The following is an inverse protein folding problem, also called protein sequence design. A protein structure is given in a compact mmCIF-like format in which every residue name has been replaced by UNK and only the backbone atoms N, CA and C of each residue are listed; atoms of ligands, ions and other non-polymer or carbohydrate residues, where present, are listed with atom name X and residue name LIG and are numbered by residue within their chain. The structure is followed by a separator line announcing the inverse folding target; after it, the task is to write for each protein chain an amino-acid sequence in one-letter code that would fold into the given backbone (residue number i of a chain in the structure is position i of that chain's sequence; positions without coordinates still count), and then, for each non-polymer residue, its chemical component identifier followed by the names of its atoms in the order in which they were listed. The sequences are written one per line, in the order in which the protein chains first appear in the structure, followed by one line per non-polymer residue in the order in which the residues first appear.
data_IF_622323878519
#
_entry.id   IF_622323878519
#
_cell.length_a   1.000
_cell.length_b   1.000
_cell.length_c   1.000
_cell.angle_alpha   90.00
_cell.angle_beta   90.00
_cell.angle_gamma   90.00
#
_symmetry.space_group_name_H-M   'P 1'
#
loop_
_entity.id
_entity.type
_entity.pdbx_description
1 polymer ?
#
# COMPACT_ATOMS: atom_id res chain seq x y z
N UNK A 1 16.39 26.85 0.52
CA UNK A 1 16.01 27.78 0.03
C UNK A 1 16.91 29.28 0.10
N UNK A 2 16.84 29.80 1.39
CA UNK A 2 17.98 31.30 1.64
C UNK A 2 19.55 31.29 0.77
N UNK A 3 20.05 30.12 1.19
CA UNK A 3 21.24 29.42 0.70
C UNK A 3 21.51 29.24 -0.39
N UNK A 4 20.09 28.84 -1.17
CA UNK A 4 20.37 28.60 -2.74
C UNK A 4 20.01 29.71 -3.34
N UNK A 5 19.18 30.90 -2.99
CA UNK A 5 19.22 31.80 -3.41
C UNK A 5 20.48 33.13 -3.64
N UNK A 6 21.21 32.98 -2.37
CA UNK A 6 22.07 33.61 -2.42
C UNK A 6 23.56 33.03 -2.81
N UNK A 7 23.43 31.99 -2.91
CA UNK A 7 24.90 31.53 -3.51
C UNK A 7 24.67 31.37 -5.07
N UNK A 8 23.51 31.29 -5.82
CA UNK A 8 23.33 31.00 -7.11
C UNK A 8 23.57 32.54 -7.99
N UNK A 9 23.29 33.58 -7.20
CA UNK A 9 23.74 34.90 -7.85
C UNK A 9 22.75 35.18 -9.09
N UNK A 10 21.68 34.59 -9.50
CA UNK A 10 21.09 34.25 -10.90
C UNK A 10 19.43 34.75 -10.04
N UNK A 11 19.04 35.81 -10.89
CA UNK A 11 17.67 36.37 -10.82
C UNK A 11 16.32 35.40 -10.31
N UNK A 12 15.50 34.88 -9.66
CA UNK A 12 15.07 33.47 -9.46
C UNK A 12 13.56 34.30 -9.05
N UNK A 13 12.59 33.64 -9.54
CA UNK A 13 11.22 34.10 -9.08
C UNK A 13 10.80 31.95 -8.03
N UNK A 14 10.42 32.20 -6.69
CA UNK A 14 10.06 31.48 -5.90
C UNK A 14 9.03 31.88 -5.54
N UNK A 15 7.90 30.90 -6.06
CA UNK A 15 6.65 30.95 -5.70
C UNK A 15 5.89 29.75 -4.34
N UNK A 16 6.10 30.13 -3.40
CA UNK A 16 5.49 29.76 -2.34
C UNK A 16 3.72 29.27 -1.79
N UNK A 17 3.37 28.35 -2.17
CA UNK A 17 2.14 28.43 -2.05
C UNK A 17 1.73 27.71 -0.51
N UNK A 18 0.68 27.79 0.09
CA UNK A 18 -0.32 26.93 0.99
C UNK A 18 -1.97 26.75 1.29
N UNK A 19 -2.29 25.45 1.04
CA UNK A 19 -3.95 25.56 1.19
C UNK A 19 -4.71 26.79 1.79
N UNK A 20 -4.31 26.73 3.06
CA UNK A 20 -5.65 27.87 4.11
C UNK A 20 -3.65 28.78 4.50
N UNK A 21 -4.31 30.04 4.32
CA UNK A 21 -3.40 31.30 4.54
C UNK A 21 -4.20 32.23 5.34
N UNK A 22 -4.68 31.84 6.35
CA UNK A 22 -5.42 32.69 7.45
C UNK A 22 -5.13 34.04 7.81
N UNK A 23 -3.52 33.53 7.83
CA UNK A 23 -2.32 34.76 8.44
C UNK A 23 -1.14 34.85 7.39
N UNK A 24 -0.71 35.58 7.11
CA UNK A 24 0.54 35.79 6.59
C UNK A 24 1.55 35.79 8.04
N UNK A 25 1.12 36.24 9.01
CA UNK A 25 2.45 35.84 10.23
C UNK A 25 2.47 34.24 10.78
N UNK A 26 1.73 33.53 10.27
CA UNK A 26 1.95 31.74 10.62
C UNK A 26 2.57 30.84 9.20
N UNK A 27 2.97 31.92 8.11
CA UNK A 27 3.03 30.95 6.90
C UNK A 27 4.91 31.06 6.55
N UNK A 28 5.26 30.47 5.80
CA UNK A 28 6.80 30.03 5.25
C UNK A 28 7.45 31.63 5.21
N UNK A 29 7.00 32.39 4.88
CA UNK A 29 6.98 33.72 5.12
C UNK A 29 8.08 34.32 6.32
N UNK A 30 7.39 33.80 7.32
CA UNK A 30 7.54 33.81 8.72
C UNK A 30 8.81 33.18 9.00
N UNK A 31 9.45 32.19 8.29
CA UNK A 31 10.27 30.64 8.37
C UNK A 31 11.25 31.90 7.71
N UNK A 32 10.79 31.77 6.42
CA UNK A 32 11.90 32.64 5.39
C UNK A 32 12.90 33.81 6.32
N UNK A 33 12.37 35.06 6.80
CA UNK A 33 12.16 36.04 7.51
C UNK A 33 13.54 35.66 8.79
N UNK A 34 12.85 34.32 9.69
CA UNK A 34 13.62 34.05 10.44
C UNK A 34 14.79 33.35 9.92
N UNK A 35 14.80 32.44 9.13
CA UNK A 35 16.52 31.92 8.84
C UNK A 35 17.68 32.46 7.93
N UNK A 36 16.93 34.11 7.47
CA UNK A 36 17.84 34.79 7.06
C UNK A 36 18.51 35.52 7.92
N UNK A 37 17.61 35.86 8.70
CA UNK A 37 17.91 36.76 10.17
C UNK A 37 19.55 35.66 10.93
N UNK A 38 18.78 34.41 10.83
CA UNK A 38 19.04 33.00 11.72
C UNK A 38 20.94 33.03 11.10
N UNK A 39 20.68 32.77 9.40
CA UNK A 39 21.80 33.05 8.87
C UNK A 39 22.86 34.07 8.48
N UNK A 40 22.66 35.24 9.37
CA UNK A 40 23.26 36.76 9.13
C UNK A 40 23.00 37.00 7.43
N UNK A 41 22.32 37.03 6.72
CA UNK A 41 22.11 37.46 5.87
C UNK A 41 20.97 38.82 5.78
N UNK A 42 20.92 39.12 6.64
CA UNK A 42 19.76 40.35 6.51
C UNK A 42 20.21 41.77 5.54
N UNK A 43 21.22 41.63 5.43
CA UNK A 43 21.94 43.14 4.77
C UNK A 43 21.52 42.67 3.06
N UNK A 44 21.67 41.25 3.14
CA UNK A 44 21.42 41.04 1.57
C UNK A 44 20.29 40.68 1.02
N UNK A 45 18.88 40.56 1.73
CA UNK A 45 17.57 40.70 1.66
C UNK A 45 16.77 42.33 1.59
N UNK A 46 15.82 42.07 1.16
CA UNK A 46 15.02 42.65 1.40
C UNK A 46 13.48 42.49 2.05
N UNK A 47 13.39 42.40 3.18
CA UNK A 47 11.94 42.52 3.44
C UNK A 47 10.79 42.88 3.42
N UNK A 48 10.37 42.71 2.42
CA UNK A 48 8.86 43.52 2.12
C UNK A 48 7.32 42.92 2.84
N UNK A 49 6.18 43.52 2.60
CA UNK A 49 4.82 43.21 3.65
C UNK A 49 4.74 41.61 2.84
N UNK A 50 4.75 41.80 1.49
CA UNK A 50 4.08 40.38 0.73
C UNK A 50 5.32 39.76 -0.19
N UNK A 51 6.82 40.30 -0.29
CA UNK A 51 7.53 39.70 -1.03
C UNK A 51 8.79 39.95 -0.21
N UNK A 52 10.22 38.73 -0.46
CA UNK A 52 11.48 38.89 0.22
C UNK A 52 12.39 38.89 -1.35
N UNK A 53 12.81 40.14 -1.39
CA UNK A 53 13.78 40.31 -2.68
C UNK A 53 15.65 40.17 -2.08
N UNK A 54 16.40 39.09 -2.90
CA UNK A 54 17.31 39.41 -2.69
C UNK A 54 18.38 40.81 -3.27
N UNK A 55 18.76 41.35 -2.61
CA UNK A 55 19.26 42.84 -3.04
C UNK A 55 20.19 42.42 -4.15
N UNK A 56 21.54 41.72 -4.29
CA UNK A 56 22.56 41.07 -5.28
C UNK A 56 21.68 40.87 -6.95
N UNK A 57 21.22 39.66 -6.56
CA UNK A 57 20.87 39.03 -8.06
C UNK A 57 18.91 39.34 -8.21
N UNK A 58 18.73 40.22 -7.72
CA UNK A 58 16.59 40.82 -7.43
C UNK A 58 16.12 39.28 -7.61
N UNK A 59 16.30 37.91 -6.84
CA UNK A 59 15.83 37.12 -7.18
C UNK A 59 14.35 37.32 -6.09
N UNK A 60 13.39 36.98 -6.12
CA UNK A 60 12.12 36.86 -5.21
C UNK A 60 11.49 36.00 -4.70
N UNK A 61 10.81 35.73 -3.80
CA UNK A 61 9.92 35.14 -3.03
C UNK A 61 8.90 36.04 -2.98
N UNK A 62 7.52 35.15 -3.67
CA UNK A 62 6.48 35.42 -3.39
C UNK A 62 5.20 34.32 -2.77
N UNK A 63 4.33 34.89 -2.00
CA UNK A 63 3.44 34.23 -1.38
C UNK A 63 2.00 34.33 -1.72
N UNK A 64 1.39 33.08 -1.85
CA UNK A 64 0.15 33.14 -2.08
C UNK A 64 -0.85 32.17 -1.37
N UNK A 65 -1.76 32.26 -0.80
CA UNK A 65 -3.07 30.94 -0.35
C UNK A 65 -4.02 30.49 -1.40
N UNK A 66 -3.70 28.99 -1.73
CA UNK A 66 -4.61 28.38 -2.89
C UNK A 66 -6.06 29.02 -2.88
N UNK A 67 -6.49 28.93 -1.87
CA UNK A 67 -8.40 29.28 -1.91
C UNK A 67 -8.52 30.58 -2.28
N UNK A 68 -7.80 31.09 -1.87
CA UNK A 68 -8.40 32.66 -2.31
C UNK A 68 -7.47 33.44 -3.22
N UNK A 69 -6.31 32.79 -3.86
CA UNK A 69 -5.41 33.25 -4.92
C UNK A 69 -5.21 32.51 -6.50
N UNK A 70 -6.37 31.43 -6.48
CA UNK A 70 -5.96 30.76 -7.64
C UNK A 70 -5.71 31.16 -8.92
N UNK A 71 -6.47 32.05 -9.18
CA UNK A 71 -6.64 33.04 -10.46
C UNK A 71 -4.72 34.04 -10.43
N UNK A 72 -4.86 34.59 -9.27
CA UNK A 72 -3.85 35.20 -9.07
C UNK A 72 -2.43 34.38 -9.37
N UNK A 73 -2.23 33.05 -8.98
CA UNK A 73 -1.56 31.83 -9.19
C UNK A 73 -1.37 31.59 -10.58
N UNK A 74 -2.67 31.65 -11.46
CA UNK A 74 -2.45 31.46 -12.68
C UNK A 74 -2.45 32.62 -13.90
N UNK A 75 -2.71 33.43 -13.13
CA UNK A 75 -1.62 34.68 -13.95
C UNK A 75 -0.36 35.31 -13.77
N UNK A 76 0.48 33.92 -12.67
CA UNK A 76 1.85 34.23 -12.60
C UNK A 76 3.14 33.29 -14.01
N UNK A 77 3.33 34.40 -13.56
CA UNK A 77 4.42 33.78 -15.09
C UNK A 77 6.18 33.90 -14.48
N UNK A 78 6.81 33.04 -15.13
CA UNK A 78 8.09 33.14 -14.70
C UNK A 78 9.31 32.77 -13.99
N UNK A 79 8.00 31.33 -12.92
CA UNK A 79 8.60 30.88 -11.88
C UNK A 79 9.37 29.74 -12.12
N UNK A 80 10.53 30.07 -11.09
CA UNK A 80 11.45 29.09 -11.01
C UNK A 80 11.58 27.86 -10.38
N UNK A 81 11.03 28.52 -9.25
CA UNK A 81 10.88 27.44 -8.15
C UNK A 81 9.26 27.72 -7.83
N UNK A 82 8.59 26.30 -7.73
CA UNK A 82 7.48 26.76 -7.09
C UNK A 82 7.95 25.65 -5.60
N UNK A 83 7.09 26.16 -4.25
CA UNK A 83 7.24 25.61 -3.19
C UNK A 83 5.71 25.16 -2.70
N UNK A 84 5.68 24.35 -2.85
CA UNK A 84 3.96 24.18 -1.78
C UNK A 84 4.26 23.44 -0.25
N UNK A 85 4.29 24.27 0.45
CA UNK A 85 3.91 23.93 1.60
C UNK A 85 2.72 23.19 1.91
N UNK A 86 2.58 22.15 2.73
CA UNK A 86 1.36 21.24 3.69
C UNK A 86 0.59 20.84 2.70
N UNK A 87 1.49 19.98 1.27
CA UNK A 87 1.32 19.48 0.29
C UNK A 87 -0.08 18.55 0.16
N UNK A 88 -0.29 18.15 1.62
CA UNK A 88 -1.12 16.76 1.95
C UNK A 88 -2.64 17.60 1.67
N UNK A 89 -2.89 18.66 1.71
CA UNK A 89 -4.27 19.32 1.49
C UNK A 89 -4.74 19.74 0.08
N UNK A 90 -3.37 20.12 -0.69
CA UNK A 90 -3.97 20.14 -1.95
C UNK A 90 -4.99 18.83 -2.79
N UNK A 91 -5.80 19.34 -3.51
CA UNK A 91 -7.00 18.62 -4.45
C UNK A 91 -6.09 18.69 -5.97
N UNK A 92 -6.87 17.93 -6.48
CA UNK A 92 -6.32 17.47 -8.11
C UNK A 92 -7.17 18.88 -8.81
N UNK A 93 -8.25 19.24 -8.71
CA UNK A 93 -8.55 20.58 -9.57
C UNK A 93 -7.39 22.05 -8.85
N UNK A 94 -7.26 21.87 -8.36
CA UNK A 94 -6.18 23.14 -7.46
C UNK A 94 -4.60 22.58 -8.47
N UNK A 95 -4.18 21.67 -8.31
CA UNK A 95 -3.03 21.47 -9.19
C UNK A 95 -3.41 21.18 -10.37
N UNK A 96 -4.65 20.94 -11.23
CA UNK A 96 -4.60 21.32 -12.72
C UNK A 96 -4.73 22.42 -13.25
N UNK A 97 -4.80 23.73 -12.09
CA UNK A 97 -5.05 24.95 -12.32
C UNK A 97 -3.14 25.40 -11.70
N UNK A 98 -2.65 24.88 -10.94
CA UNK A 98 -1.17 25.50 -10.50
C UNK A 98 -0.15 24.92 -11.63
N UNK A 99 -0.24 23.61 -12.16
CA UNK A 99 0.77 23.03 -12.46
C UNK A 99 1.19 23.65 -13.97
N UNK A 100 0.33 23.86 -14.65
CA UNK A 100 0.80 24.22 -16.14
C UNK A 100 1.25 25.71 -16.03
N UNK A 101 1.19 26.61 -14.97
CA UNK A 101 1.69 27.70 -14.24
C UNK A 101 2.93 27.76 -14.37
N UNK A 102 3.60 26.61 -13.96
CA UNK A 102 5.39 26.17 -14.03
C UNK A 102 5.74 25.71 -14.88
N UNK A 103 5.82 26.22 -16.35
CA UNK A 103 6.30 26.12 -17.61
C UNK A 103 7.79 26.59 -17.93
N UNK A 104 8.61 27.14 -17.07
CA UNK A 104 9.55 27.67 -17.12
C UNK A 104 10.59 26.16 -17.73
N UNK A 105 12.01 26.20 -18.79
CA UNK A 105 12.89 25.29 -18.51
C UNK A 105 13.29 25.54 -17.70
N UNK A 106 13.57 24.21 -17.43
CA UNK A 106 14.48 23.71 -15.61
C UNK A 106 13.65 24.10 -14.39
N UNK A 107 12.60 24.95 -14.64
CA UNK A 107 11.48 24.89 -13.31
C UNK A 107 11.09 23.77 -12.44
N UNK A 108 11.53 24.01 -11.53
CA UNK A 108 11.10 22.65 -9.85
C UNK A 108 10.00 23.31 -9.24
N UNK A 109 9.04 22.05 -8.70
CA UNK A 109 8.11 22.26 -8.00
C UNK A 109 8.41 21.25 -7.00
N UNK A 110 8.16 21.75 -5.73
CA UNK A 110 8.85 21.16 -4.70
C UNK A 110 7.64 21.24 -4.30
N UNK A 111 7.20 19.98 -3.51
CA UNK A 111 6.24 19.63 -2.56
C UNK A 111 6.53 18.85 -1.04
N UNK A 112 6.19 19.97 -0.19
CA UNK A 112 6.72 19.76 1.22
C UNK A 112 5.21 18.88 1.93
N UNK A 113 5.01 18.04 2.83
CA UNK A 113 3.88 17.46 3.43
C UNK A 113 3.88 16.19 4.49
N UNK A 114 3.11 16.23 5.09
CA UNK A 114 2.81 15.31 6.05
C UNK A 114 1.64 14.36 5.39
N UNK A 115 2.33 13.21 5.08
CA UNK A 115 1.52 11.84 4.86
C UNK A 115 0.14 12.35 5.45
N UNK A 116 -1.14 12.36 5.18
CA UNK A 116 -2.25 12.25 5.79
C UNK A 116 -3.11 11.34 5.59
N UNK A 117 -3.46 11.00 4.54
CA UNK A 117 -4.01 9.78 4.18
C UNK A 117 -3.80 8.95 2.70
N UNK A 118 -4.09 7.97 2.68
CA UNK A 118 -3.59 7.38 1.10
C UNK A 118 -4.53 7.74 0.23
N UNK A 119 -5.28 8.06 0.20
CA UNK A 119 -6.58 8.96 -0.62
C UNK A 119 -6.42 10.56 -0.67
N UNK A 120 -5.62 10.92 -0.41
CA UNK A 120 -5.02 12.43 -0.81
C UNK A 120 -4.47 12.47 -2.20
N UNK A 121 -4.68 13.97 -2.76
CA UNK A 121 -4.07 13.50 -4.02
C UNK A 121 -2.49 13.46 -4.30
N UNK A 122 -2.07 14.55 -3.32
CA UNK A 122 -0.47 14.19 -3.40
C UNK A 122 0.05 13.12 -3.47
N UNK A 123 -0.21 12.47 -2.05
CA UNK A 123 -0.12 10.91 -2.26
C UNK A 123 -0.21 9.74 -2.96
N UNK A 124 -1.70 10.13 -4.02
CA UNK A 124 -1.31 9.11 -5.25
C UNK A 124 -0.88 9.52 -6.07
N UNK A 125 -0.62 10.67 -6.51
CA UNK A 125 -0.23 11.29 -7.69
C UNK A 125 1.27 11.66 -7.43
N UNK A 126 2.37 11.49 -6.62
CA UNK A 126 3.63 11.89 -6.42
C UNK A 126 4.12 10.57 -5.29
N UNK A 127 3.68 9.77 -4.52
CA UNK A 127 4.22 8.43 -3.99
C UNK A 127 3.88 7.61 -4.80
N UNK A 128 2.41 7.43 -4.86
CA UNK A 128 1.97 5.72 -5.49
C UNK A 128 2.52 6.38 -6.60
N UNK A 129 1.93 6.54 -7.51
CA UNK A 129 1.96 6.90 -9.30
C UNK A 129 3.08 8.08 -9.45
N UNK A 130 4.23 7.64 -9.22
CA UNK A 130 5.12 9.31 -9.06
C UNK A 130 5.44 9.03 -10.18
N UNK A 131 5.00 10.41 -10.88
CA UNK A 131 5.67 11.09 -12.35
C UNK A 131 7.28 10.64 -12.73
N UNK A 132 7.06 10.86 -14.31
CA UNK A 132 8.77 11.07 -14.73
C UNK A 132 9.12 12.43 -14.21
N UNK A 133 10.60 11.98 -13.69
CA UNK A 133 11.31 12.76 -13.57
C UNK A 133 10.96 13.86 -12.26
N UNK A 134 10.47 12.95 -11.13
CA UNK A 134 10.16 13.34 -9.73
C UNK A 134 10.94 12.33 -8.95
N UNK A 135 11.53 13.00 -8.26
CA UNK A 135 12.34 12.36 -6.80
C UNK A 135 11.56 12.61 -5.71
N UNK A 136 11.04 11.53 -4.93
CA UNK A 136 10.23 10.86 -4.14
C UNK A 136 11.63 10.93 -2.54
N UNK A 137 11.36 11.76 -1.32
CA UNK A 137 12.44 11.38 -0.31
C UNK A 137 11.79 11.76 0.51
N UNK A 138 11.64 10.55 1.31
CA UNK A 138 11.02 10.41 2.95
C UNK A 138 12.06 10.77 3.80
N UNK A 139 11.60 11.91 4.65
CA UNK A 139 12.09 11.92 5.87
C UNK A 139 11.55 11.92 6.96
N UNK A 140 11.83 11.81 7.92
CA UNK A 140 11.81 11.81 9.33
C UNK A 140 12.17 11.99 10.37
N UNK A 141 11.63 11.50 11.41
CA UNK A 141 12.16 12.05 13.10
C UNK A 141 13.64 11.75 13.33
N UNK A 142 14.13 10.44 12.85
CA UNK A 142 15.39 10.39 13.05
C UNK A 142 16.38 10.65 12.05
N UNK A 143 16.61 11.45 11.02
CA UNK A 143 17.09 12.29 9.94
C UNK A 143 17.10 13.45 10.63
N UNK A 144 16.36 13.95 12.06
CA UNK A 144 17.14 15.63 12.45
C UNK A 144 17.47 15.28 13.20
N UNK A 145 18.75 15.99 13.11
CA UNK A 145 19.81 16.28 14.42
C UNK A 145 19.45 17.21 15.42
N UNK A 146 18.52 18.22 15.02
CA UNK A 146 18.25 18.99 15.67
C UNK A 146 16.65 18.72 16.67
N UNK A 147 16.53 17.61 16.40
CA UNK A 147 15.78 17.32 17.55
C UNK A 147 16.45 17.51 19.39
N UNK A 148 15.30 18.04 20.06
CA UNK A 148 15.50 18.54 21.40
C UNK A 148 15.51 16.92 22.31
N UNK A 149 16.17 17.11 23.16
CA UNK A 149 16.08 15.62 24.34
C UNK A 149 14.28 15.51 24.61
N UNK A 150 13.65 17.19 25.07
CA UNK A 150 12.53 16.64 24.95
C UNK A 150 11.47 16.26 24.23
N UNK A 151 11.58 16.53 23.06
CA UNK A 151 11.23 15.92 21.93
C UNK A 151 11.51 14.26 21.62
N UNK A 152 12.47 13.97 21.80
CA UNK A 152 12.74 12.43 21.93
C UNK A 152 12.18 11.74 22.56
N UNK A 153 11.94 11.67 24.21
CA UNK A 153 11.15 11.43 25.11
C UNK A 153 9.78 11.44 24.63
N UNK A 154 9.28 12.66 24.27
CA UNK A 154 7.88 12.47 24.29
C UNK A 154 7.14 11.86 22.40
N UNK A 155 8.22 11.73 21.71
CA UNK A 155 8.61 10.64 20.70
C UNK A 155 8.25 9.37 21.12
N UNK A 156 9.55 9.06 22.00
CA UNK A 156 9.57 7.31 22.61
C UNK A 156 8.24 7.15 23.57
N UNK A 157 7.71 8.01 24.11
CA UNK A 157 6.39 7.72 25.18
C UNK A 157 5.26 7.36 23.92
N UNK A 158 4.90 8.45 23.23
CA UNK A 158 4.25 8.03 22.22
C UNK A 158 3.87 6.50 21.25
N UNK A 159 5.56 6.40 21.08
CA UNK A 159 5.43 4.92 20.26
C UNK A 159 5.57 3.95 21.08
N UNK A 160 5.30 3.71 22.87
CA UNK A 160 5.46 3.16 23.87
C UNK A 160 3.61 2.87 23.64
N UNK A 161 2.99 4.56 24.13
CA UNK A 161 1.59 4.52 24.39
C UNK A 161 0.63 4.00 22.81
N UNK A 162 1.03 4.31 22.27
CA UNK A 162 -0.17 4.53 20.74
C UNK A 162 0.76 3.88 19.61
N UNK A 163 1.44 2.86 19.31
CA UNK A 163 2.28 2.76 17.85
C UNK A 163 1.53 2.75 16.69
N UNK A 164 0.61 3.23 17.00
CA UNK A 164 -0.21 2.92 15.44
C UNK A 164 -0.04 4.89 14.94
N UNK A 165 -0.63 5.55 15.84
CA UNK A 165 -0.98 6.87 16.36
C UNK A 165 0.91 7.22 15.99
N UNK A 166 2.09 6.93 16.45
CA UNK A 166 3.14 7.10 16.38
C UNK A 166 3.77 7.22 15.17
N UNK A 167 3.60 5.50 14.18
CA UNK A 167 3.99 5.33 12.88
C UNK A 167 2.99 6.61 12.10
N UNK A 168 2.11 7.19 12.18
CA UNK A 168 1.44 8.20 11.46
C UNK A 168 1.97 9.32 11.60
N UNK A 169 2.14 9.76 12.76
CA UNK A 169 3.02 11.29 13.04
C UNK A 169 4.57 11.18 12.72
N UNK A 170 5.07 10.11 13.68
CA UNK A 170 6.38 10.26 13.20
C UNK A 170 7.12 9.70 12.18
N UNK A 171 6.25 8.56 11.83
CA UNK A 171 7.12 7.75 10.51
C UNK A 171 6.78 7.83 9.33
N UNK A 172 5.67 8.81 9.52
CA UNK A 172 5.01 9.65 7.77
C UNK A 172 4.78 8.46 7.23
N UNK A 173 3.91 7.54 7.88
CA UNK A 173 2.79 6.55 7.19
C UNK A 173 1.03 7.00 7.10
N UNK A 174 0.77 7.41 5.72
CA UNK A 174 -0.48 7.70 5.84
C UNK A 174 -1.57 6.72 6.04
N UNK A 175 -2.42 7.52 6.60
CA UNK A 175 -3.46 6.53 7.46
C UNK A 175 -4.38 5.99 6.15
N UNK A 176 -5.06 4.93 5.99
CA UNK A 176 -5.83 4.43 5.15
C UNK A 176 -6.77 5.41 5.18
N UNK A 177 -7.50 5.31 4.25
CA UNK A 177 -9.31 6.02 4.45
C UNK A 177 -9.65 5.80 5.44
N UNK A 178 -9.34 4.57 6.57
CA UNK A 178 -9.75 4.60 7.98
C UNK A 178 -9.05 3.15 8.87
N UNK A 179 -9.42 3.56 10.09
CA UNK A 179 -9.92 1.82 10.31
C UNK A 179 -10.29 0.65 9.39
N UNK A 180 -10.79 1.06 8.55
CA UNK A 180 -11.30 0.03 6.69
C UNK A 180 -10.22 -0.22 5.98
N UNK A 181 -8.95 0.26 6.31
CA UNK A 181 -7.99 -0.61 5.26
C UNK A 181 -8.08 -2.30 5.86
N UNK A 182 -7.90 -2.95 5.05
CA UNK A 182 -7.79 -4.43 5.57
C UNK A 182 -6.56 -5.21 6.15
N UNK A 183 -5.94 -4.89 5.13
CA UNK A 183 -4.14 -4.73 5.73
C UNK A 183 -3.12 -3.76 5.88
N UNK A 184 -2.39 -3.75 7.34
CA UNK A 184 -1.81 -2.98 7.41
C UNK A 184 -0.83 -2.99 7.50
N UNK A 185 0.12 -1.97 6.65
CA UNK A 185 1.52 -2.23 6.22
C UNK A 185 2.96 -2.83 7.34
N UNK A 186 2.27 -2.35 8.37
CA UNK A 186 3.20 -2.53 9.63
C UNK A 186 3.00 -3.90 9.96
N UNK A 187 1.84 -4.64 9.62
CA UNK A 187 1.32 -6.25 9.39
C UNK A 187 2.54 -7.14 8.80
N UNK A 188 1.90 -6.51 7.57
CA UNK A 188 2.98 -7.65 6.24
C UNK A 188 4.08 -7.51 6.37
N UNK A 189 5.09 -6.44 6.90
CA UNK A 189 6.64 -5.98 7.25
C UNK A 189 6.76 -7.01 7.99
N UNK A 190 6.40 -7.29 9.25
CA UNK A 190 6.23 -7.99 9.99
C UNK A 190 6.17 -9.91 9.44
N UNK A 191 5.67 -10.02 8.46
CA UNK A 191 5.39 -11.64 8.11
C UNK A 191 6.41 -11.90 7.19
N UNK A 192 7.31 -10.89 6.87
CA UNK A 192 8.84 -10.82 5.75
C UNK A 192 9.47 -12.27 6.98
N UNK A 193 9.83 -13.08 6.46
CA UNK A 193 10.78 -14.05 7.14
C UNK A 193 10.44 -15.07 8.43
N UNK A 194 9.16 -14.11 9.15
CA UNK A 194 7.98 -14.40 10.51
C UNK A 194 8.32 -15.91 10.72
N UNK A 195 8.46 -17.05 9.89
CA UNK A 195 8.92 -17.90 9.60
C UNK A 195 9.82 -18.53 10.97
N UNK A 196 11.43 -17.85 10.28
CA UNK A 196 12.53 -17.99 10.93
C UNK A 196 12.41 -16.88 12.08
N UNK A 197 11.86 -16.28 11.89
CA UNK A 197 11.94 -14.87 13.21
C UNK A 197 11.61 -16.07 14.43
N UNK A 198 10.20 -16.20 14.15
CA UNK A 198 9.26 -17.09 15.28
C UNK A 198 9.96 -18.30 15.65
N UNK A 199 10.94 -18.81 14.70
CA UNK A 199 11.61 -20.33 15.14
C UNK A 199 10.36 -21.31 14.90
N UNK A 200 9.54 -20.98 14.16
CA UNK A 200 8.30 -22.04 13.48
C UNK A 200 8.72 -22.55 12.14
N UNK A 201 8.89 -24.20 12.33
CA UNK A 201 8.06 -24.78 11.13
C UNK A 201 6.99 -24.60 10.85
N UNK A 202 6.39 -24.45 9.68
CA UNK A 202 5.48 -24.56 8.55
C UNK A 202 5.39 -25.85 7.88
N UNK A 203 4.10 -25.79 8.32
CA UNK A 203 3.32 -27.37 7.17
C UNK A 203 2.32 -26.87 6.26
N UNK A 204 2.63 -26.79 5.05
CA UNK A 204 1.00 -26.35 4.51
C UNK A 204 1.07 -27.61 3.13
N UNK A 205 0.09 -27.89 2.34
CA UNK A 205 0.22 -28.07 0.65
C UNK A 205 0.70 -26.87 -0.10
N UNK A 206 1.52 -27.15 -0.85
CA UNK A 206 1.97 -26.89 -2.08
C UNK A 206 0.92 -25.92 -3.06
N UNK A 207 0.26 -24.70 -2.85
CA UNK A 207 -0.46 -23.96 -3.52
C UNK A 207 -0.36 -22.56 -4.56
N UNK A 208 -0.22 -23.14 -5.68
CA UNK A 208 -0.29 -21.61 -6.47
C UNK A 208 -1.32 -21.10 -6.87
N UNK A 209 -1.50 -19.62 -6.16
CA UNK A 209 -2.48 -18.86 -6.33
C UNK A 209 -2.08 -17.98 -7.55
N UNK A 210 -3.22 -18.09 -8.57
CA UNK A 210 -3.47 -17.50 -9.84
C UNK A 210 -4.63 -16.35 -9.90
N UNK A 211 -4.20 -15.27 -9.95
CA UNK A 211 -5.35 -14.22 -10.62
C UNK A 211 -5.04 -14.18 -12.52
N UNK A 212 -5.74 -14.97 -13.22
CA UNK A 212 -6.08 -14.60 -14.78
C UNK A 212 -6.00 -13.28 -15.43
N UNK A 213 -6.10 -12.37 -14.71
CA UNK A 213 -6.06 -10.84 -15.00
C UNK A 213 -7.52 -10.70 -15.84
N UNK A 214 -8.31 -9.47 -15.82
CA UNK A 214 -9.70 -9.51 -16.61
C UNK A 214 -8.84 -8.02 -17.79
N UNK A 215 -9.33 -9.03 -18.82
CA UNK A 215 -9.54 -8.07 -20.45
C UNK A 215 -8.27 -6.80 -20.54
N UNK A 216 -7.23 -8.00 -20.67
CA UNK A 216 -6.13 -7.31 -22.10
C UNK A 216 -5.42 -5.88 -21.03
N UNK A 217 -5.32 -4.80 -20.45
CA UNK A 217 -5.01 -4.22 -19.86
C UNK A 217 -4.22 -4.58 -18.35
N UNK A 218 -4.64 -5.56 -17.66
CA UNK A 218 -4.33 -6.16 -16.28
C UNK A 218 -3.10 -7.04 -16.77
N UNK A 219 -2.35 -7.62 -15.50
CA UNK A 219 -1.77 -7.75 -15.49
C UNK A 219 -2.27 -9.41 -14.75
N UNK A 220 -1.57 -10.59 -15.50
CA UNK A 220 -1.90 -11.97 -14.57
C UNK A 220 -0.89 -11.79 -13.59
N UNK A 221 -1.61 -12.77 -12.62
CA UNK A 221 -0.71 -12.75 -11.33
C UNK A 221 -0.51 -14.25 -10.66
N UNK A 222 0.60 -14.71 -10.08
CA UNK A 222 1.20 -15.56 -8.77
C UNK A 222 1.47 -15.45 -7.84
N UNK A 223 1.08 -16.26 -6.88
CA UNK A 223 1.69 -16.33 -5.41
C UNK A 223 1.69 -18.15 -5.13
N UNK A 224 3.02 -18.13 -4.88
CA UNK A 224 3.30 -19.30 -4.60
C UNK A 224 3.88 -19.76 -2.89
N UNK A 225 2.60 -20.49 -2.60
CA UNK A 225 3.11 -21.07 -1.18
C UNK A 225 3.42 -22.00 -1.15
N UNK A 226 4.44 -22.46 -0.52
CA UNK A 226 5.19 -23.85 -0.23
C UNK A 226 5.49 -24.06 1.07
N UNK A 227 4.65 -25.04 1.10
CA UNK A 227 5.22 -25.37 2.86
C UNK A 227 4.80 -24.75 4.08
N UNK A 228 3.41 -23.93 3.85
CA UNK A 228 2.61 -22.51 4.05
C UNK A 228 3.57 -21.28 4.58
N UNK A 229 4.72 -20.89 3.27
CA UNK A 229 5.16 -20.08 3.25
C UNK A 229 4.94 -19.42 1.92
N UNK A 230 4.86 -17.77 1.70
CA UNK A 230 4.80 -17.56 0.21
C UNK A 230 5.94 -17.17 -0.13
N UNK A 231 6.59 -18.34 -1.29
CA UNK A 231 8.14 -18.24 -1.50
C UNK A 231 8.45 -17.41 -2.69
N UNK A 232 7.79 -17.33 -3.51
CA UNK A 232 7.26 -16.41 -5.08
C UNK A 232 6.50 -15.85 -5.13
N UNK A 233 6.32 -14.43 -5.79
CA UNK A 233 5.23 -14.14 -6.22
C UNK A 233 5.73 -13.33 -7.75
N UNK A 234 4.94 -13.57 -8.59
CA UNK A 234 4.97 -13.00 -10.11
C UNK A 234 3.69 -12.38 -10.75
N UNK A 235 4.05 -11.42 -11.52
CA UNK A 235 3.23 -10.36 -12.74
C UNK A 235 3.16 -10.70 -13.77
N UNK A 236 2.56 -10.52 -14.81
CA UNK A 236 2.91 -10.51 -16.52
C UNK A 236 1.73 -10.20 -17.09
N UNK A 237 2.21 -9.22 -18.35
CA UNK A 237 1.33 -8.89 -19.15
C UNK A 237 0.35 -9.72 -19.68
N UNK A 238 -0.23 -10.00 -20.25
CA UNK A 238 -1.23 -10.89 -20.57
C UNK A 238 -2.26 -10.04 -21.59
N UNK A 239 -2.18 -10.69 -23.01
CA UNK A 239 -3.63 -10.28 -23.87
C UNK A 239 -4.56 -11.14 -23.81
N UNK A 240 -5.69 -10.33 -24.64
CA UNK A 240 -6.98 -10.92 -23.84
C UNK A 240 -7.20 -12.72 -24.65
N UNK A 241 -6.18 -12.91 -25.36
CA UNK A 241 -6.52 -14.48 -26.08
C UNK A 241 -5.93 -14.88 -25.40
N UNK A 242 -5.04 -15.00 -24.00
CA UNK A 242 -3.92 -15.64 -23.73
C UNK A 242 -4.22 -16.44 -22.25
N UNK A 243 -5.45 -16.53 -22.09
CA UNK A 243 -5.56 -17.46 -20.89
C UNK A 243 -5.31 -18.99 -21.11
N UNK A 244 -5.35 -19.80 -22.05
CA UNK A 244 -4.68 -20.94 -22.15
C UNK A 244 -3.33 -20.55 -22.31
N UNK A 245 -2.81 -19.81 -22.54
CA UNK A 245 -1.26 -19.81 -22.14
C UNK A 245 -0.85 -19.69 -21.17
N UNK A 246 -1.76 -18.46 -20.11
CA UNK A 246 -1.69 -18.69 -19.04
C UNK A 246 -1.60 -19.52 -17.82
N UNK A 247 -2.97 -20.48 -18.09
CA UNK A 247 -3.19 -21.44 -17.52
C UNK A 247 -2.15 -22.37 -17.51
N UNK A 248 -1.75 -23.15 -19.21
CA UNK A 248 -0.44 -23.88 -19.30
C UNK A 248 1.17 -23.21 -18.57
N UNK A 249 1.23 -22.21 -18.24
CA UNK A 249 2.59 -21.56 -17.45
C UNK A 249 1.98 -21.80 -16.16
N UNK A 250 0.92 -21.88 -15.82
CA UNK A 250 0.84 -21.81 -13.86
C UNK A 250 0.47 -23.21 -13.84
N UNK A 251 -0.04 -24.35 -14.55
CA UNK A 251 0.35 -25.85 -14.12
C UNK A 251 0.80 -26.38 -14.54
N UNK A 252 2.47 -25.60 -15.54
CA UNK A 252 3.66 -26.40 -15.43
C UNK A 252 4.35 -25.92 -14.49
N UNK A 253 4.06 -24.75 -13.72
CA UNK A 253 4.70 -24.23 -12.52
C UNK A 253 4.23 -25.06 -11.21
N UNK A 254 2.99 -25.38 -11.67
CA UNK A 254 2.51 -26.59 -10.49
C UNK A 254 2.67 -28.08 -10.69
N UNK A 255 2.84 -28.35 -11.13
CA UNK A 255 3.12 -29.75 -11.46
C UNK A 255 5.06 -29.87 -11.08
N UNK A 256 5.30 -28.58 -11.16
CA UNK A 256 6.76 -29.03 -10.85
C UNK A 256 6.86 -29.05 -9.50
N UNK A 257 6.29 -27.81 -8.74
CA UNK A 257 6.37 -27.80 -7.15
C UNK A 257 5.21 -28.86 -6.60
N UNK A 258 4.66 -29.41 -7.30
CA UNK A 258 3.60 -30.36 -6.66
C UNK A 258 2.80 -29.88 -5.95
N UNK A 259 2.05 -28.76 -6.82
CA UNK A 259 1.24 -27.78 -6.03
C UNK A 259 -0.53 -28.12 -6.83
N UNK A 260 -1.03 -27.54 -5.90
CA UNK A 260 -2.71 -27.46 -5.86
C UNK A 260 -2.41 -26.05 -6.88
N UNK A 261 -3.44 -25.72 -8.10
CA UNK A 261 -3.66 -24.39 -8.35
C UNK A 261 -5.28 -23.82 -7.98
N UNK A 262 -4.68 -22.33 -7.35
CA UNK A 262 -6.43 -22.07 -6.54
C UNK A 262 -6.34 -20.80 -7.84
N UNK A 263 -7.79 -20.90 -8.09
CA UNK A 263 -7.91 -20.01 -9.02
C UNK A 263 -9.36 -18.70 -8.83
N UNK A 264 -9.14 -17.52 -9.19
CA UNK A 264 -10.48 -16.90 -8.85
C UNK A 264 -11.43 -17.28 -10.20
N UNK A 265 -12.73 -17.43 -10.23
CA UNK A 265 -13.26 -18.25 -11.30
C UNK A 265 -13.96 -16.57 -12.20
N UNK A 266 -14.20 -15.93 -11.19
CA UNK A 266 -14.73 -14.22 -11.45
C UNK A 266 -14.26 -13.68 -13.08
N UNK A 267 -15.29 -13.60 -14.07
CA UNK A 267 -14.84 -13.62 -15.39
C UNK A 267 -14.46 -14.43 -15.97
N UNK A 268 -13.20 -14.04 -16.69
CA UNK A 268 -12.60 -15.06 -17.98
C UNK A 268 -11.65 -16.37 -16.80
N UNK A 269 -11.22 -16.38 -15.45
CA UNK A 269 -10.95 -17.65 -14.64
C UNK A 269 -11.70 -18.67 -14.54
N UNK A 270 -13.28 -18.77 -15.00
CA UNK A 270 -13.54 -19.96 -15.17
C UNK A 270 -13.59 -20.76 -16.01
N UNK A 271 -12.61 -20.84 -16.76
CA UNK A 271 -12.21 -21.87 -17.93
C UNK A 271 -10.81 -22.40 -17.56
N UNK A 272 -9.87 -21.55 -16.41
CA UNK A 272 -9.05 -21.94 -16.08
C UNK A 272 -8.73 -23.69 -15.62
N UNK A 273 -9.78 -24.14 -15.03
CA UNK A 273 -9.67 -25.10 -14.34
C UNK A 273 -9.86 -26.68 -15.27
N UNK A 274 -10.39 -26.26 -16.18
CA UNK A 274 -11.29 -26.94 -18.09
C UNK A 274 -9.62 -27.10 -18.72
N UNK A 275 -8.55 -25.98 -18.87
CA UNK A 275 -7.23 -25.92 -19.38
C UNK A 275 -6.21 -26.88 -18.47
N UNK A 276 -6.62 -27.00 -17.07
CA UNK A 276 -5.60 -27.40 -16.19
C UNK A 276 -5.99 -28.91 -16.25
N UNK A 277 -7.28 -29.23 -16.33
CA UNK A 277 -7.74 -31.02 -16.94
C UNK A 277 -7.05 -30.98 -18.16
N UNK A 278 -7.30 -30.21 -19.31
CA UNK A 278 -6.82 -30.28 -20.55
C UNK A 278 -5.09 -31.07 -20.74
N UNK A 279 -4.39 -30.16 -19.98
CA UNK A 279 -2.87 -30.39 -19.58
C UNK A 279 -2.26 -31.67 -19.04
N UNK A 280 -3.63 -31.59 -17.77
CA UNK A 280 -2.96 -33.36 -17.18
C UNK A 280 -3.41 -34.43 -17.77
N UNK A 281 -4.33 -34.46 -18.85
CA UNK A 281 -4.61 -35.26 -19.97
C UNK A 281 -3.65 -35.62 -21.03
N UNK A 282 -3.73 -34.42 -21.71
CA UNK A 282 -2.18 -34.70 -22.72
C UNK A 282 -0.76 -34.86 -22.11
N UNK A 283 -0.69 -34.72 -20.90
CA UNK A 283 1.22 -35.01 -20.25
C UNK A 283 0.67 -35.85 -19.37
N UNK A 284 -0.23 -36.56 -19.03
CA UNK A 284 -0.20 -37.80 -18.46
C UNK A 284 0.33 -37.58 -16.82
N UNK A 285 -0.36 -35.86 -16.28
CA UNK A 285 -0.17 -35.54 -14.90
C UNK A 285 -1.23 -35.37 -14.48
N UNK A 286 -1.46 -35.22 -12.61
CA UNK A 286 -2.77 -34.98 -12.01
C UNK A 286 -2.24 -33.35 -10.91
N UNK A 287 -2.15 -32.69 -11.72
CA UNK A 287 -2.18 -31.50 -10.99
C UNK A 287 -3.52 -30.94 -10.30
N UNK A 288 -3.91 -31.33 -9.27
CA UNK A 288 -5.39 -30.39 -8.41
C UNK A 288 -5.10 -29.44 -8.94
N UNK A 289 -6.54 -28.91 -8.99
CA UNK A 289 -6.79 -27.18 -8.95
C UNK A 289 -8.32 -26.95 -7.96
N UNK A 290 -8.43 -25.91 -7.91
CA UNK A 290 -9.26 -25.28 -6.89
C UNK A 290 -10.14 -23.65 -7.29
N UNK A 291 -11.01 -23.86 -7.57
CA UNK A 291 -11.92 -22.90 -8.34
C UNK A 291 -12.76 -21.88 -6.84
N UNK A 292 -11.75 -20.59 -6.53
CA UNK A 292 -12.10 -19.62 -5.71
C UNK A 292 -13.22 -18.81 -6.32
N UNK A 293 -14.38 -19.13 -5.85
CA UNK A 293 -15.40 -18.28 -6.60
C UNK A 293 -16.07 -16.99 -5.60
N UNK A 294 -14.83 -16.36 -5.63
CA UNK A 294 -14.85 -14.84 -4.86
C UNK A 294 -15.94 -14.27 -4.74
N UNK A 295 -17.30 -14.59 -5.69
CA UNK A 295 -18.71 -13.70 -5.58
C UNK A 295 -19.55 -14.93 -4.70
N UNK A 296 -19.17 -16.06 -4.23
CA UNK A 296 -20.07 -17.39 -3.52
C UNK A 296 -20.14 -16.93 -1.93
N UNK A 297 -20.69 -17.60 -1.87
CA UNK A 297 -21.53 -17.81 -0.67
C UNK A 297 -20.12 -17.64 0.86
N UNK A 298 -20.31 -17.32 1.97
CA UNK A 298 -19.18 -17.29 3.16
C UNK A 298 -19.03 -19.05 3.28
N UNK A 299 -17.62 -19.66 3.46
CA UNK A 299 -17.43 -21.08 4.25
C UNK A 299 -17.81 -20.71 5.63
N UNK A 300 -18.58 -22.00 6.43
CA UNK A 300 -19.02 -22.23 7.01
C UNK A 300 -19.71 -20.97 7.77
N UNK A 301 -20.87 -21.03 7.30
CA UNK A 301 -21.73 -19.57 7.73
C UNK A 301 -22.15 -19.43 8.93
N UNK A 302 -22.20 -20.71 9.52
CA UNK A 302 -22.46 -21.31 11.08
C UNK A 302 -21.82 -20.61 11.92
N UNK A 303 -19.83 -20.76 11.64
CA UNK A 303 -19.29 -20.71 13.09
C UNK A 303 -19.03 -18.88 13.08
N UNK A 304 -18.41 -19.14 13.89
CA UNK A 304 -18.13 -17.22 14.83
C UNK A 304 -17.05 -17.07 13.62
N UNK A 305 -17.23 -15.40 12.91
CA UNK A 305 -16.26 -14.94 12.22
C UNK A 305 -14.71 -14.91 13.29
N UNK A 306 -14.30 -14.93 14.11
CA UNK A 306 -13.36 -15.08 14.91
C UNK A 306 -13.40 -16.57 15.30
N UNK A 307 -12.85 -17.38 15.50
CA UNK A 307 -12.60 -18.81 16.00
C UNK A 307 -11.92 -18.61 17.55
N UNK A 308 -11.47 -17.47 18.44
CA UNK A 308 -10.98 -17.51 19.08
C UNK A 308 -11.77 -16.38 19.90
N UNK A 309 -13.02 -16.07 19.19
CA UNK A 309 -14.24 -15.26 20.66
C UNK A 309 -15.34 -15.70 20.43
N UNK A 310 -16.01 -16.54 20.76
CA UNK A 310 -17.34 -17.28 20.31
C UNK A 310 -18.18 -16.33 20.41
N UNK A 311 -18.31 -15.10 20.76
CA UNK A 311 -19.05 -13.57 20.84
C UNK A 311 -19.30 -13.49 19.51
N UNK A 312 -18.08 -13.39 18.53
CA UNK A 312 -18.21 -12.81 17.67
C UNK A 312 -19.12 -13.12 16.78
N UNK A 313 -19.66 -12.12 15.73
CA UNK A 313 -20.65 -12.57 14.77
C UNK A 313 -20.53 -13.81 13.69
N UNK A 314 -21.52 -14.43 13.36
CA UNK A 314 -21.52 -15.53 12.39
C UNK A 314 -20.86 -15.22 10.87
N UNK A 315 -19.87 -15.69 10.63
CA UNK A 315 -19.57 -15.50 9.23
C UNK A 315 -20.40 -15.03 8.20
N UNK A 316 -21.29 -15.90 8.37
CA UNK A 316 -22.56 -15.61 7.30
C UNK A 316 -23.14 -13.96 7.46
N UNK A 317 -23.13 -13.30 8.88
CA UNK A 317 -23.66 -12.20 9.31
C UNK A 317 -22.59 -11.05 8.96
N UNK A 318 -21.15 -11.12 9.56
CA UNK A 318 -20.39 -10.20 9.36
C UNK A 318 -19.60 -10.41 8.01
N UNK A 319 -19.81 -11.07 6.77
CA UNK A 319 -19.11 -10.83 5.76
C UNK A 319 -20.39 -10.97 4.57
N UNK A 320 -20.48 -10.34 3.83
CA UNK A 320 -21.31 -10.13 2.49
C UNK A 320 -21.11 -11.36 1.50
N UNK A 321 -19.69 -11.77 1.19
CA UNK A 321 -19.50 -12.92 0.42
C UNK A 321 -17.57 -13.73 0.95
N UNK A 322 -17.55 -14.89 0.02
CA UNK A 322 -16.25 -15.37 -0.25
C UNK A 322 -14.97 -14.43 0.39
N UNK A 323 -14.89 -13.44 -1.17
CA UNK A 323 -14.03 -12.61 -1.01
C UNK A 323 -13.50 -11.73 0.38
N UNK A 324 -14.70 -11.13 0.61
CA UNK A 324 -14.49 -10.76 2.53
C UNK A 324 -14.31 -11.17 3.23
N UNK A 325 -14.84 -12.41 3.10
CA UNK A 325 -14.04 -13.56 4.77
C UNK A 325 -12.63 -14.12 3.93
N UNK A 326 -12.47 -14.20 2.65
CA UNK A 326 -10.76 -14.72 2.49
C UNK A 326 -10.18 -13.43 2.77
N UNK A 327 -10.53 -12.47 2.45
CA UNK A 327 -9.69 -11.08 2.36
C UNK A 327 -9.51 -11.13 3.82
N UNK A 328 -10.30 -11.00 5.21
CA UNK A 328 -10.59 -11.15 6.61
C UNK A 328 -9.63 -12.36 7.17
N UNK A 329 -9.21 -13.29 6.95
CA UNK A 329 -8.62 -14.59 7.45
C UNK A 329 -7.16 -14.21 6.98
N UNK A 330 -7.16 -13.67 5.95
CA UNK A 330 -5.58 -13.75 5.53
C UNK A 330 -4.86 -12.03 6.12
N UNK A 331 -5.90 -10.86 6.57
CA UNK A 331 -5.28 -10.43 7.15
C UNK A 331 -5.18 -10.42 8.70
N UNK A 332 -6.28 -11.36 9.20
CA UNK A 332 -6.20 -11.26 10.56
C UNK A 332 -4.70 -12.16 11.05
N UNK A 333 -4.47 -13.52 10.08
CA UNK A 333 -2.76 -13.80 9.89
C UNK A 333 -1.95 -13.20 10.02
N UNK A 334 -1.77 -12.21 9.28
CA UNK A 334 -1.20 -10.87 9.17
C UNK A 334 -1.12 -10.01 10.71
N UNK A 335 -1.84 -9.88 11.21
CA UNK A 335 -1.87 -8.84 12.39
C UNK A 335 -1.83 -10.05 13.57
N UNK A 336 -2.19 -11.17 13.23
CA UNK A 336 -1.39 -12.15 14.70
C UNK A 336 -0.40 -12.44 14.44
N UNK A 337 0.25 -12.21 13.39
CA UNK A 337 1.92 -12.53 13.04
C UNK A 337 3.30 -11.35 13.45
N UNK A 338 2.35 -10.19 13.02
CA UNK A 338 3.07 -9.33 13.69
C UNK A 338 2.89 -8.99 15.14
N UNK A 339 1.85 -9.48 15.65
CA UNK A 339 1.72 -9.28 17.25
C UNK A 339 2.90 -10.37 17.88
N UNK A 340 2.59 -11.59 17.47
CA UNK A 340 3.78 -12.64 17.90
C UNK A 340 4.97 -11.84 17.67
N UNK A 341 5.60 -11.95 15.99
CA UNK A 341 7.04 -10.85 16.00
C UNK A 341 7.06 -9.71 16.95
N UNK A 342 6.88 -8.92 17.04
CA UNK A 342 7.09 -7.96 17.59
C UNK A 342 6.46 -8.25 19.03
N UNK A 343 5.78 -8.19 19.64
CA UNK A 343 5.03 -8.11 21.16
C UNK A 343 5.20 -9.77 21.90
N UNK A 344 5.86 -10.91 21.11
CA UNK A 344 6.20 -12.10 21.74
C UNK A 344 4.75 -12.77 21.80
N UNK A 345 4.01 -12.46 21.68
CA UNK A 345 2.46 -12.95 22.01
C UNK A 345 2.04 -14.49 21.30
N UNK A 346 1.58 -15.21 21.61
CA UNK A 346 1.58 -16.97 21.66
C UNK A 346 0.81 -16.78 19.93
N UNK A 347 0.95 -17.50 19.30
CA UNK A 347 0.71 -17.82 18.38
C UNK A 347 0.66 -19.24 17.71
N UNK A 348 -0.52 -19.53 17.16
CA UNK A 348 -0.18 -20.99 16.55
C UNK A 348 0.13 -21.09 14.68
N UNK A 349 1.35 -22.24 15.19
CA UNK A 349 1.76 -22.44 12.99
C UNK A 349 0.64 -22.12 12.33
N UNK A 350 -0.41 -22.34 11.90
CA UNK A 350 -1.60 -22.52 11.45
C UNK A 350 -2.72 -21.26 11.42
N UNK A 351 -2.23 -20.51 12.36
CA UNK A 351 -1.76 -18.72 11.85
C UNK A 351 -0.90 -17.76 12.04
N UNK A 352 -0.02 -18.44 11.03
CA UNK A 352 1.46 -17.76 11.01
C UNK A 352 1.26 -17.61 9.49
N UNK A 353 1.36 -16.25 9.09
CA UNK A 353 1.37 -15.76 7.79
C UNK A 353 3.14 -15.27 7.35
N UNK A 354 4.17 -15.85 6.22
CA UNK A 354 5.02 -15.37 6.44
C UNK A 354 5.54 -15.57 4.71
N UNK A 355 6.36 -14.17 4.06
CA UNK A 355 6.70 -14.26 2.61
C UNK A 355 7.85 -14.34 2.78
N UNK A 356 8.60 -15.41 2.55
CA UNK A 356 10.14 -15.33 2.00
C UNK A 356 10.68 -13.83 1.61
N UNK A 357 11.74 -13.17 2.40
CA UNK A 357 12.76 -12.39 1.39
C UNK A 357 13.21 -13.22 0.56
N UNK A 358 13.21 -14.19 -0.37
CA UNK A 358 13.70 -14.63 -1.29
C UNK A 358 13.01 -13.61 -2.75
N UNK A 359 11.56 -13.89 -2.45
CA UNK A 359 11.02 -13.43 -3.05
C UNK A 359 11.37 -11.81 -3.90
N UNK A 360 12.40 -11.24 -3.36
CA UNK A 360 12.48 -10.07 -3.63
C UNK A 360 12.00 -8.83 -3.01
N UNK A 361 12.94 -7.52 -2.88
CA UNK A 361 12.51 -6.27 -1.88
C UNK A 361 10.92 -5.24 -2.76
N UNK A 362 11.92 -5.26 -4.00
CA UNK A 362 11.10 -4.62 -4.90
C UNK A 362 9.68 -5.29 -5.00
N UNK A 363 9.12 -6.75 -5.28
CA UNK A 363 8.53 -7.16 -5.62
C UNK A 363 7.53 -7.80 -3.90
N UNK A 364 8.15 -7.66 -3.22
CA UNK A 364 7.49 -7.65 -1.58
C UNK A 364 6.59 -6.36 -1.41
N UNK A 365 7.45 -5.17 -1.85
CA UNK A 365 7.62 -3.85 -1.53
C UNK A 365 5.72 -3.65 -2.76
N UNK A 366 5.72 -4.04 -4.13
CA UNK A 366 4.86 -3.87 -4.76
C UNK A 366 3.69 -4.84 -4.74
N UNK A 367 3.48 -5.78 -3.84
CA UNK A 367 2.61 -6.75 -3.07
C UNK A 367 2.15 -6.13 -2.20
N UNK A 368 2.96 -5.68 -0.79
CA UNK A 368 2.52 -5.17 0.22
C UNK A 368 1.41 -3.99 0.16
N UNK A 369 2.09 -3.02 -1.04
CA UNK A 369 1.04 -2.12 -1.46
C UNK A 369 0.12 -2.59 -2.12
N UNK A 370 0.46 -3.44 -2.98
CA UNK A 370 -1.50 -4.22 -2.86
C UNK A 370 -2.28 -4.61 -2.15
N UNK A 371 -1.52 -5.00 -1.12
CA UNK A 371 -2.59 -5.65 -0.35
C UNK A 371 -3.24 -4.75 0.56
N UNK A 372 -2.68 -3.58 0.87
CA UNK A 372 -2.90 -2.31 1.54
C UNK A 372 -3.87 -1.23 1.04
N UNK A 373 -4.13 -1.58 -0.53
CA UNK A 373 -4.83 -0.97 -1.29
C UNK A 373 -6.90 -1.03 -0.92
N UNK A 374 -6.82 -2.08 -0.43
CA UNK A 374 -8.75 -2.38 -0.31
C UNK A 374 -9.13 -1.76 0.81
N UNK A 375 -10.06 -1.26 0.89
CA UNK A 375 -10.48 -1.43 2.16
C UNK A 375 -11.89 -1.87 2.17
N UNK A 376 -12.78 -1.99 3.62
CA UNK A 376 -13.68 -2.41 3.81
C UNK A 376 -14.70 -1.73 3.53
N UNK A 377 -15.96 -2.04 3.05
CA UNK A 377 -17.15 -1.02 2.68
C UNK A 377 -18.26 -1.92 3.46
N UNK A 378 -19.09 -0.91 3.80
CA UNK A 378 -20.50 -2.00 4.51
C UNK A 378 -21.34 -2.12 3.18
N UNK A 379 -22.10 -2.92 3.48
CA UNK A 379 -23.05 -3.36 2.50
C UNK A 379 -24.33 -4.57 3.07
N UNK A 380 -25.15 -3.75 3.77
CA UNK A 380 -26.32 -4.70 4.38
C UNK A 380 -26.29 -5.15 5.95
N UNK A 381 -25.35 -4.15 6.29
CA UNK A 381 -24.64 -4.45 7.80
C UNK A 381 -23.48 -5.35 7.60
N UNK A 382 -23.38 -5.77 6.11
CA UNK A 382 -22.16 -6.92 6.04
C UNK A 382 -20.90 -6.31 5.36
N UNK A 383 -19.65 -6.47 5.92
CA UNK A 383 -17.98 -5.86 5.10
C UNK A 383 -18.27 -6.64 4.20
N UNK A 384 -17.28 -5.85 3.06
CA UNK A 384 -17.35 -6.27 1.46
C UNK A 384 -16.07 -5.33 1.40
N UNK A 385 -15.18 -6.32 0.59
CA UNK A 385 -14.27 -5.47 0.18
C UNK A 385 -14.53 -4.38 -0.91
N UNK A 386 -13.70 -3.34 -1.42
CA UNK A 386 -14.15 -2.53 -1.95
C UNK A 386 -14.09 -3.07 -3.55
N UNK A 387 -14.96 -2.73 -4.52
CA UNK A 387 -15.12 -2.76 -5.44
C UNK A 387 -13.83 -2.75 -6.48
N UNK A 388 -13.27 -3.12 -7.49
CA UNK A 388 -12.30 -2.80 -8.49
C UNK A 388 -12.63 -1.51 -8.85
N UNK A 389 -13.62 -1.28 -9.91
CA UNK A 389 -14.36 -0.42 -10.09
C UNK A 389 -13.99 1.01 -8.97
N UNK A 390 -14.18 0.69 -8.14
CA UNK A 390 -14.50 2.17 -7.43
C UNK A 390 -12.78 2.34 -6.76
N UNK A 391 -11.93 1.53 -6.63
CA UNK A 391 -10.74 1.58 -6.47
C UNK A 391 -10.22 2.36 -7.74
N UNK A 392 -10.42 1.73 -8.94
CA UNK A 392 -9.54 2.69 -10.07
C UNK A 392 -10.42 3.67 -10.96
N UNK A 393 -11.78 4.38 -9.95
CA UNK A 393 -12.31 5.67 -9.50
C UNK A 393 -11.57 6.51 -8.56
N UNK A 394 -11.55 5.81 -7.77
CA UNK A 394 -11.29 6.54 -6.42
C UNK A 394 -9.62 6.73 -6.48
N UNK A 395 -9.30 5.92 -6.66
CA UNK A 395 -7.87 6.36 -6.36
C UNK A 395 -6.69 6.23 -7.52
N UNK A 396 -7.09 5.73 -9.06
CA UNK A 396 -6.47 5.81 -9.91
C UNK A 396 -5.41 4.65 -10.54
N UNK A 397 -5.38 3.58 -9.38
CA UNK A 397 -5.05 2.62 -9.28
C UNK A 397 -5.15 1.38 -9.81
N UNK A 398 -4.24 0.87 -10.56
CA UNK A 398 -4.26 -0.35 -11.30
C UNK A 398 -4.76 -1.39 -10.57
N UNK A 399 -5.14 -2.23 -10.60
CA UNK A 399 -5.77 -4.07 -10.48
C UNK A 399 -4.86 -4.38 -9.52
N UNK A 400 -5.00 -4.88 -8.40
CA UNK A 400 -4.47 -5.59 -7.29
C UNK A 400 -3.94 -7.36 -7.31
N UNK A 401 -4.10 -7.67 -8.78
CA UNK A 401 -3.93 -9.25 -8.76
C UNK A 401 -2.73 -9.84 -8.35
N UNK A 402 -1.38 -9.67 -7.70
CA UNK A 402 -0.52 -10.42 -6.77
C UNK A 402 -1.37 -10.29 -5.85
N UNK A 403 -2.61 -9.19 -4.75
CA UNK A 403 -2.76 -9.35 -3.65
C UNK A 403 -3.92 -10.77 -3.73
N UNK A 404 -4.59 -10.08 -4.95
CA UNK A 404 -5.94 -11.06 -5.14
C UNK A 404 -5.05 -12.87 -5.53
N UNK A 405 -4.29 -13.03 -5.99
CA UNK A 405 -3.14 -14.07 -5.67
C UNK A 405 -2.99 -14.65 -4.75
N UNK A 406 -2.72 -14.17 -4.02
CA UNK A 406 -2.00 -14.42 -2.39
C UNK A 406 -3.34 -14.79 -1.56
N UNK A 407 -4.27 -13.98 -1.70
CA UNK A 407 -5.89 -14.38 -1.00
C UNK A 407 -6.41 -15.98 -1.94
N UNK A 408 -6.24 -15.84 -2.88
CA UNK A 408 -6.72 -17.39 -4.16
C UNK A 408 -5.61 -18.61 -3.08
N UNK A 409 -4.36 -18.02 -3.11
CA UNK A 409 -3.98 -19.15 -2.41
C UNK A 409 -3.60 -19.45 -1.04
N UNK A 410 -3.77 -18.35 -0.07
CA UNK A 410 -4.29 -18.60 1.44
C UNK A 410 -5.11 -19.35 1.63
N UNK A 411 -6.43 -19.31 0.93
CA UNK A 411 -7.97 -19.55 1.52
C UNK A 411 -8.86 -20.37 0.68
N UNK A 412 -7.70 -21.55 0.20
CA UNK A 412 -8.16 -22.76 0.07
C UNK A 412 -8.63 -23.65 1.01
N UNK A 413 -9.51 -23.89 0.39
CA UNK A 413 -10.46 -25.18 1.96
C UNK A 413 -10.55 -26.02 0.42
N UNK A 414 -9.94 -27.29 0.79
CA UNK A 414 -10.32 -28.66 0.17
C UNK A 414 -10.12 -29.17 1.46
N UNK A 415 -11.38 -29.69 1.29
CA UNK A 415 -11.93 -30.52 2.85
C UNK A 415 -11.11 -31.41 2.69
N UNK A 416 -10.59 -32.23 3.82
CA UNK A 416 -9.82 -33.33 4.04
C UNK A 416 -10.51 -34.42 3.51
N UNK A 417 -10.29 -35.20 2.68
CA UNK A 417 -10.87 -36.38 2.42
C UNK A 417 -11.68 -37.40 3.80
N UNK A 418 -12.32 -38.19 4.07
CA UNK A 418 -12.59 -38.82 5.07
C UNK A 418 -11.88 -39.41 5.74
N UNK A 419 -11.50 -38.82 6.95
CA UNK A 419 -10.22 -39.12 8.10
C UNK A 419 -10.26 -41.11 7.88
N UNK A 420 -9.27 -41.34 7.49
CA UNK A 420 -9.11 -43.13 7.42
C UNK A 420 -8.74 -43.39 8.81
N UNK A 421 -10.00 -43.34 9.85
CA UNK A 421 -10.00 -44.15 11.34
C UNK A 421 -8.75 -44.91 11.20
N UNK A 422 -7.97 -44.79 11.89
CA UNK A 422 -6.73 -45.40 12.18
C UNK A 422 -7.44 -46.59 13.10
N UNK A 423 -7.88 -48.11 13.11
CA UNK A 423 -8.20 -48.47 13.74
C UNK A 423 -6.86 -49.10 15.04
N UNK A 424 -6.54 -49.06 16.13
CA UNK A 424 -6.02 -49.32 16.67
C UNK A 424 -5.87 -50.56 17.26
N UNK A 425 -5.56 -51.81 16.34
CA UNK A 425 -5.72 -53.21 16.73
C UNK A 425 -4.77 -53.37 17.70
N UNK A 426 -5.74 -53.87 18.81
CA UNK A 426 -5.38 -54.09 20.23
C UNK A 426 -4.64 -55.25 20.10
N UNK A 427 -3.17 -55.46 20.36
CA UNK A 427 -2.78 -56.53 20.57
C UNK A 427 -3.04 -57.13 22.04
N UNK A 428 -3.43 -58.33 21.77
CA UNK A 428 -3.67 -59.35 23.03
C UNK A 428 -2.66 -60.15 23.18
N UNK A 429 -1.65 -59.69 24.47
CA UNK A 429 -0.99 -60.31 25.25
C UNK A 429 -1.69 -61.27 26.01
#
# INVERSE_FOLDING_TARGET
MVRLVDHVGVKMRVMCIRRFQNRIQESVYTELKWAISHLGLTDAFDVQKTTIIHRRSGAEFIFYGIERNLEEIKGTSDIDILWVEEAEKLTGDQWDVIAPTIRKEDSLAILLFNPKMVTDYVWKNFVINTPPHCVVHQINYTSNPFLSEKAKRDIAAMQERDPETFEHIYGGVPLGDSELSIFKRRWLDACVDAHKVLKIELTGRNIIGFDPADDGEDKSATADKIDGIFTDAEDWSSGKDQLVQNAKRVWAKAKHAEATVSYDTIGVGAFVGGYIDEQNETNGASVEHFAFHAGGAVMDPDKPSDALNGNSPLNKDEYLNLKAQAWANTARKAMLTFNAVTRGQAIKPEDVLSFSSAIGKEKLDALFTELCVPWWVETEGKKRVVPKLKLKKDLGVKSHNLADAVIAADNVNIATGPAVAMFLRKKHR
#
